data_IF_051433571439
#
_entry.id   IF_051433571439
#
_cell.length_a   1.000
_cell.length_b   1.000
_cell.length_c   1.000
_cell.angle_alpha   90.00
_cell.angle_beta   90.00
_cell.angle_gamma   90.00
#
_symmetry.space_group_name_H-M   'P 1'
#
loop_
_entity.id
_entity.type
_entity.pdbx_description
1 polymer ?
#
# COMPACT_ATOMS: atom_id res chain seq x y z
N UNK A 1 42.16 12.41 -16.11
CA UNK A 1 43.22 11.12 -15.30
C UNK A 1 41.71 10.45 -14.65
N UNK A 2 41.32 9.34 -15.27
CA UNK A 2 40.14 8.31 -14.88
C UNK A 2 40.47 7.96 -13.19
N UNK A 3 39.47 7.44 -12.82
CA UNK A 3 39.34 6.81 -11.65
C UNK A 3 37.84 6.27 -11.07
N UNK A 4 37.92 5.04 -11.79
CA UNK A 4 36.68 4.04 -11.84
C UNK A 4 36.98 3.30 -10.64
N UNK A 5 36.33 3.28 -9.66
CA UNK A 5 36.18 2.64 -8.18
C UNK A 5 34.51 1.85 -8.73
N UNK A 6 35.15 0.83 -9.39
CA UNK A 6 33.58 -0.30 -9.37
C UNK A 6 33.85 -0.90 -7.90
N UNK A 7 32.52 -0.40 -7.25
CA UNK A 7 32.35 -1.65 -6.17
C UNK A 7 31.55 -2.77 -6.28
N UNK A 8 32.57 -3.86 -5.80
CA UNK A 8 32.10 -5.17 -6.14
C UNK A 8 30.68 -5.47 -4.93
N UNK A 9 29.50 -5.97 -5.90
CA UNK A 9 28.45 -6.04 -5.18
C UNK A 9 27.98 -7.88 -4.75
N UNK A 10 28.39 -7.98 -3.46
CA UNK A 10 27.99 -9.14 -3.38
C UNK A 10 26.99 -9.89 -2.83
N UNK A 11 25.76 -9.77 -3.21
CA UNK A 11 24.13 -9.95 -3.10
C UNK A 11 24.60 -11.83 -2.47
N UNK A 12 24.62 -11.92 -1.40
CA UNK A 12 23.96 -13.64 -0.53
C UNK A 12 22.76 -13.97 -0.67
N UNK A 13 22.94 -14.60 -2.05
CA UNK A 13 21.75 -15.74 -2.08
C UNK A 13 21.54 -16.76 -0.99
N UNK A 14 20.58 -16.95 -0.36
CA UNK A 14 20.07 -17.70 0.95
C UNK A 14 19.77 -19.03 0.01
N UNK A 15 20.06 -20.28 -0.32
CA UNK A 15 19.18 -21.27 -0.63
C UNK A 15 19.23 -22.41 0.48
N UNK A 16 18.07 -22.65 0.67
CA UNK A 16 17.41 -23.79 1.60
C UNK A 16 16.66 -24.53 0.82
N UNK A 17 17.49 -26.00 0.76
CA UNK A 17 17.21 -27.21 0.56
C UNK A 17 16.15 -27.98 1.30
N UNK A 18 14.86 -28.24 0.84
CA UNK A 18 14.60 -29.59 1.86
C UNK A 18 14.01 -29.96 -0.05
N UNK A 19 13.81 -31.59 -0.35
CA UNK A 19 13.89 -32.74 0.09
C UNK A 19 12.36 -33.35 0.05
N UNK A 20 11.94 -34.20 -1.19
CA UNK A 20 11.52 -34.98 -1.29
C UNK A 20 10.10 -35.35 -0.70
N UNK A 21 9.28 -36.08 -1.03
CA UNK A 21 8.93 -37.01 -1.74
C UNK A 21 7.18 -37.30 -2.16
N UNK A 22 6.80 -37.73 -3.05
CA UNK A 22 5.35 -38.51 -3.64
C UNK A 22 4.02 -38.56 -2.64
N UNK A 23 2.97 -38.85 -3.22
CA UNK A 23 2.18 -39.87 -4.03
C UNK A 23 1.14 -39.77 -4.45
N UNK A 24 0.38 -40.19 -5.66
CA UNK A 24 -0.82 -40.61 -5.98
C UNK A 24 -1.83 -40.41 -5.74
N UNK A 25 -2.04 -39.84 -7.60
CA UNK A 25 -3.27 -40.37 -7.91
C UNK A 25 -4.55 -40.96 -7.71
N UNK A 26 -5.88 -39.99 -8.17
CA UNK A 26 -7.08 -41.21 -8.00
C UNK A 26 -8.01 -40.78 -9.17
N UNK A 27 -8.62 -41.44 -9.97
CA UNK A 27 -9.54 -41.18 -11.46
C UNK A 27 -10.82 -41.71 -10.65
N UNK A 28 -11.93 -41.38 -10.97
CA UNK A 28 -13.48 -41.62 -11.08
C UNK A 28 -14.40 -41.42 -10.18
N UNK A 29 -15.24 -40.29 -10.95
CA UNK A 29 -16.85 -40.32 -11.49
C UNK A 29 -17.98 -41.14 -10.41
N UNK A 30 -18.66 -40.42 -9.76
CA UNK A 30 -20.41 -41.19 -9.63
C UNK A 30 -21.05 -39.76 -9.67
N UNK A 31 -22.22 -40.46 -10.25
CA UNK A 31 -23.23 -39.94 -11.23
C UNK A 31 -24.26 -39.20 -9.92
N UNK A 32 -24.78 -38.40 -10.39
CA UNK A 32 -26.18 -37.49 -9.92
C UNK A 32 -27.32 -36.78 -10.77
N UNK A 33 -27.78 -37.14 -11.57
CA UNK A 33 -28.95 -37.11 -10.69
C UNK A 33 -30.12 -36.73 -11.59
N UNK A 34 -30.98 -36.89 -12.05
CA UNK A 34 -32.30 -36.42 -12.90
C UNK A 34 -32.92 -35.68 -11.75
N UNK A 35 -33.50 -34.52 -12.15
CA UNK A 35 -35.27 -33.93 -12.15
C UNK A 35 -35.43 -33.09 -12.88
N UNK A 36 -36.38 -33.06 -13.71
CA UNK A 36 -37.45 -32.00 -14.14
C UNK A 36 -38.21 -31.24 -13.42
N UNK A 37 -38.33 -30.11 -13.06
CA UNK A 37 -39.27 -29.39 -14.43
C UNK A 37 -39.88 -27.66 -14.41
N UNK A 38 -40.05 -27.36 -15.14
CA UNK A 38 -40.99 -26.05 -15.37
C UNK A 38 -40.95 -24.93 -15.19
N UNK A 39 -41.20 -24.21 -16.39
CA UNK A 39 -41.98 -22.97 -15.63
C UNK A 39 -41.40 -21.41 -15.57
N UNK A 40 -41.42 -20.79 -16.69
CA UNK A 40 -41.76 -19.26 -16.62
C UNK A 40 -42.47 -18.51 -16.19
N UNK A 41 -42.13 -17.21 -15.57
CA UNK A 41 -42.76 -15.76 -15.89
C UNK A 41 -42.40 -14.77 -15.79
N UNK A 42 -42.35 -13.32 -16.74
CA UNK A 42 -41.25 -12.43 -16.49
C UNK A 42 -42.54 -11.29 -15.46
N UNK A 43 -41.82 -10.42 -14.91
CA UNK A 43 -42.80 -9.13 -14.82
C UNK A 43 -41.78 -7.50 -15.52
N UNK A 44 -42.33 -6.34 -16.27
CA UNK A 44 -41.43 -5.71 -15.87
C UNK A 44 -41.83 -4.80 -14.86
N UNK A 45 -41.55 -3.00 -14.51
CA UNK A 45 -41.26 -2.93 -13.55
C UNK A 45 -42.09 -1.78 -12.69
N UNK A 46 -41.70 -1.40 -11.80
CA UNK A 46 -43.05 -0.76 -11.25
C UNK A 46 -41.94 0.30 -10.30
N UNK A 47 -42.76 1.65 -10.65
CA UNK A 47 -41.70 2.82 -9.89
C UNK A 47 -41.80 3.70 -8.51
N UNK A 48 -41.30 4.34 -7.62
CA UNK A 48 -41.75 5.60 -6.62
C UNK A 48 -42.06 5.01 -5.10
N UNK A 49 -41.42 4.85 -4.62
CA UNK A 49 -41.88 5.21 -3.06
C UNK A 49 -40.24 6.52 -2.34
N UNK A 50 -41.22 7.83 -2.46
CA UNK A 50 -40.30 8.94 -1.64
C UNK A 50 -40.14 8.29 -0.32
N UNK A 51 -39.57 8.64 0.70
CA UNK A 51 -39.05 8.54 2.26
C UNK A 51 -38.17 9.92 2.35
N UNK A 52 -38.69 11.25 2.06
CA UNK A 52 -38.54 11.78 3.72
C UNK A 52 -37.15 12.51 4.25
N UNK A 53 -37.09 13.81 3.79
CA UNK A 53 -36.32 14.45 4.33
C UNK A 53 -35.82 14.45 5.65
N UNK A 54 -34.48 14.05 6.22
CA UNK A 54 -34.31 14.24 7.55
C UNK A 54 -33.33 15.09 7.87
N UNK A 55 -34.01 16.21 8.35
CA UNK A 55 -32.55 17.75 8.41
C UNK A 55 -31.81 16.91 9.78
N UNK A 56 -31.04 16.26 9.88
CA UNK A 56 -29.51 16.06 10.61
C UNK A 56 -28.54 16.66 10.05
N UNK A 57 -27.93 17.77 11.00
CA UNK A 57 -26.53 18.53 10.67
C UNK A 57 -25.35 17.27 10.81
N UNK A 58 -25.51 16.56 9.82
CA UNK A 58 -24.59 15.78 9.70
C UNK A 58 -23.03 16.43 9.26
N UNK A 59 -22.16 16.51 9.84
CA UNK A 59 -20.81 16.84 9.25
C UNK A 59 -20.59 15.46 8.26
N UNK A 60 -20.35 15.99 6.98
CA UNK A 60 -20.51 15.14 5.81
C UNK A 60 -19.21 14.73 6.00
N UNK A 61 -18.07 13.50 6.28
CA UNK A 61 -17.20 13.17 6.77
C UNK A 61 -17.13 12.70 4.54
N UNK A 62 -17.32 13.84 3.63
CA UNK A 62 -17.00 13.21 2.29
C UNK A 62 -16.10 12.44 2.20
N UNK A 63 -16.15 11.24 1.90
CA UNK A 63 -15.50 10.15 1.53
C UNK A 63 -13.90 10.62 0.58
N UNK A 64 -13.17 10.91 0.90
CA UNK A 64 -11.85 11.92 -0.16
C UNK A 64 -11.65 11.02 -1.19
N UNK A 65 -12.24 9.51 -1.31
CA UNK A 65 -11.46 8.49 -1.88
C UNK A 65 -12.82 8.59 -3.04
N UNK A 66 -13.69 9.58 -3.13
CA UNK A 66 -14.73 9.92 -3.95
C UNK A 66 -14.72 10.92 -4.77
N UNK A 67 -14.37 11.73 -4.24
CA UNK A 67 -14.56 13.28 -4.82
C UNK A 67 -13.28 13.39 -6.04
N UNK A 68 -13.80 14.34 -6.91
CA UNK A 68 -12.90 14.24 -8.01
C UNK A 68 -11.62 15.07 -8.17
N UNK A 69 -11.57 15.64 -6.89
CA UNK A 69 -10.05 15.79 -6.35
C UNK A 69 -10.15 16.49 -4.95
N UNK A 70 -10.08 15.52 -3.52
CA UNK A 70 -9.99 16.23 -2.51
C UNK A 70 -9.47 17.13 -2.59
N UNK A 71 -9.79 18.52 -1.72
CA UNK A 71 -8.41 19.42 -1.23
C UNK A 71 -7.61 18.42 -0.17
N UNK A 72 -6.90 17.32 -0.70
CA UNK A 72 -5.84 16.58 0.14
C UNK A 72 -4.54 17.54 0.46
N UNK A 73 -4.24 17.69 1.97
CA UNK A 73 -3.39 18.32 2.36
C UNK A 73 -1.57 17.23 1.78
N UNK A 74 -1.65 16.30 0.95
CA UNK A 74 -0.52 15.35 0.79
C UNK A 74 0.57 16.42 0.08
N UNK A 75 1.39 16.24 0.15
CA UNK A 75 2.72 16.85 -1.01
C UNK A 75 3.89 16.03 -0.88
N UNK A 76 4.59 15.87 -1.41
CA UNK A 76 6.29 15.13 -1.34
C UNK A 76 7.14 16.29 0.06
N UNK A 77 7.54 15.04 0.16
CA UNK A 77 8.45 15.96 1.59
C UNK A 77 10.03 15.26 0.95
N UNK A 78 11.51 15.68 1.70
CA UNK A 78 12.59 15.21 1.45
C UNK A 78 12.44 14.19 2.03
N UNK A 79 13.60 13.08 1.46
CA UNK A 79 13.78 11.64 2.71
C UNK A 79 14.46 12.37 3.61
N UNK A 80 15.28 13.28 3.88
CA UNK A 80 16.19 14.14 5.19
C UNK A 80 15.07 13.64 5.80
N UNK A 81 13.68 14.64 6.00
CA UNK A 81 12.79 15.18 6.69
C UNK A 81 12.10 14.28 7.20
N UNK A 82 11.68 13.10 6.15
CA UNK A 82 11.16 12.12 6.88
C UNK A 82 11.70 11.01 7.65
N UNK A 83 13.22 10.71 7.44
CA UNK A 83 14.19 10.41 8.15
C UNK A 83 14.54 10.99 9.71
N UNK A 84 14.23 12.63 9.63
CA UNK A 84 14.39 13.08 10.88
C UNK A 84 13.56 13.21 11.73
N UNK A 85 12.11 13.01 11.45
CA UNK A 85 10.97 12.58 12.73
C UNK A 85 10.15 11.18 12.43
N UNK A 86 11.58 10.15 11.86
CA UNK A 86 11.51 8.56 12.09
C UNK A 86 10.95 8.08 13.57
N UNK A 87 9.99 7.35 13.39
CA UNK A 87 9.41 6.71 14.87
C UNK A 87 8.84 5.74 15.02
N UNK A 88 8.76 4.57 15.74
CA UNK A 88 7.84 4.09 16.12
C UNK A 88 7.16 3.29 17.22
N UNK A 89 5.90 3.96 17.11
CA UNK A 89 4.65 4.33 18.14
C UNK A 89 3.54 4.00 17.89
N UNK A 90 3.10 2.91 17.10
CA UNK A 90 1.63 2.72 16.84
C UNK A 90 0.79 2.86 17.82
N UNK A 91 -0.59 3.49 17.46
CA UNK A 91 -1.69 3.56 18.84
C UNK A 91 -2.84 3.02 17.57
N UNK A 92 -3.65 2.24 17.72
CA UNK A 92 -5.37 1.54 16.97
C UNK A 92 -6.06 2.94 17.99
N UNK A 93 -5.95 4.38 18.05
CA UNK A 93 -6.42 5.08 18.47
C UNK A 93 -7.97 6.09 17.39
N UNK A 94 -7.59 6.01 16.11
CA UNK A 94 -8.02 6.01 14.86
C UNK A 94 -7.37 7.73 14.90
N UNK A 95 -6.14 7.87 15.43
CA UNK A 95 -4.69 9.08 14.73
C UNK A 95 -3.83 7.81 13.83
N UNK A 96 -3.16 9.01 12.95
CA UNK A 96 -2.22 8.31 12.40
C UNK A 96 -0.86 7.75 12.70
N UNK A 97 -0.50 7.08 13.41
CA UNK A 97 0.74 6.87 14.06
C UNK A 97 2.09 5.74 12.99
N UNK A 98 3.00 6.57 13.25
CA UNK A 98 4.24 6.08 12.87
C UNK A 98 4.23 4.92 13.03
N UNK A 99 4.40 3.82 12.57
CA UNK A 99 4.49 2.08 12.49
C UNK A 99 3.38 1.90 12.06
N UNK A 100 2.54 2.11 11.30
CA UNK A 100 1.17 1.68 10.74
C UNK A 100 1.59 2.15 9.43
N UNK A 101 0.08 0.84 8.80
CA UNK A 101 -0.34 1.07 7.36
C UNK A 101 -1.33 1.70 7.44
N UNK A 102 -1.51 2.74 6.58
CA UNK A 102 -2.81 3.60 6.50
C UNK A 102 -3.17 3.84 4.86
N UNK A 103 -4.11 4.10 4.41
CA UNK A 103 -4.94 4.45 3.81
C UNK A 103 -5.19 6.08 2.92
N UNK A 104 -4.38 6.28 1.93
CA UNK A 104 -4.57 7.84 1.79
C UNK A 104 -5.03 7.93 0.32
N UNK A 105 -5.27 9.26 -0.20
CA UNK A 105 -5.27 9.76 -1.80
C UNK A 105 -3.42 9.81 -2.11
N UNK A 106 -3.00 8.95 -2.76
CA UNK A 106 -1.75 9.50 -3.27
C UNK A 106 -1.87 9.91 -4.91
N UNK A 107 -1.26 11.15 -5.05
CA UNK A 107 -1.00 11.61 -6.44
C UNK A 107 -0.52 10.91 -7.35
N UNK A 108 -0.85 10.43 -8.25
CA UNK A 108 0.61 10.09 -9.42
C UNK A 108 1.45 10.76 -10.17
N UNK A 109 3.04 10.77 -10.18
CA UNK A 109 4.14 11.37 -9.87
C UNK A 109 3.76 12.37 -11.62
N UNK A 110 3.48 11.63 -12.46
CA UNK A 110 3.04 12.53 -13.91
C UNK A 110 2.14 13.92 -14.24
N UNK A 111 1.29 13.91 -13.27
CA UNK A 111 0.03 14.35 -13.01
C UNK A 111 -0.02 14.34 -11.53
N UNK A 112 -0.29 15.47 -10.86
CA UNK A 112 -0.62 15.52 -9.71
C UNK A 112 -1.94 15.78 -9.49
N UNK A 113 -2.19 16.12 -10.51
CA UNK A 113 -3.96 16.66 -10.50
C UNK A 113 -4.92 15.01 -10.55
N UNK A 114 -4.41 14.00 -10.96
CA UNK A 114 -5.32 12.99 -10.91
C UNK A 114 -4.56 11.33 -9.75
N UNK A 115 -4.94 10.97 -9.03
CA UNK A 115 -4.25 10.47 -8.31
C UNK A 115 -5.41 8.95 -7.96
N UNK A 116 -5.11 8.19 -6.74
CA UNK A 116 -5.45 6.93 -6.29
C UNK A 116 -5.71 7.02 -4.98
N UNK A 117 -6.55 6.15 -4.61
CA UNK A 117 -6.44 5.44 -3.29
C UNK A 117 -5.16 4.56 -2.74
N UNK A 118 -4.28 4.67 -1.82
CA UNK A 118 -3.61 3.61 -1.87
C UNK A 118 -3.02 3.15 -0.12
N UNK A 119 -2.59 2.15 -0.14
CA UNK A 119 -1.81 1.80 1.30
C UNK A 119 -0.63 2.55 1.25
N UNK A 120 -0.06 3.06 2.34
CA UNK A 120 1.04 3.48 2.81
C UNK A 120 1.62 3.09 4.11
N UNK A 121 2.83 3.43 4.06
CA UNK A 121 3.18 2.65 5.42
C UNK A 121 3.71 4.66 6.47
N UNK A 122 3.19 4.64 7.15
CA UNK A 122 3.84 5.95 8.08
C UNK A 122 5.27 5.54 9.22
N UNK A 123 6.24 6.29 8.27
CA UNK A 123 7.43 6.42 9.21
C UNK A 123 7.56 7.90 10.06
N UNK A 124 7.01 8.21 10.54
CA UNK A 124 7.10 9.56 11.09
C UNK A 124 6.19 10.72 11.29
N UNK A 125 5.87 11.12 12.26
CA UNK A 125 4.99 12.51 12.53
C UNK A 125 6.11 13.51 12.92
N UNK A 126 5.02 15.21 12.87
CA UNK A 126 5.42 16.26 12.59
C UNK A 126 4.28 16.89 12.77
N UNK A 127 4.43 17.98 13.40
CA UNK A 127 3.16 18.86 13.72
C UNK A 127 1.54 18.02 13.56
N UNK A 128 1.21 18.85 13.12
CA UNK A 128 -0.36 18.15 12.38
C UNK A 128 -0.84 17.19 11.51
N UNK A 129 0.62 16.24 11.05
CA UNK A 129 1.10 15.37 9.99
C UNK A 129 2.18 14.52 9.95
N UNK A 130 1.88 13.76 9.36
CA UNK A 130 2.61 12.46 8.87
C UNK A 130 3.27 12.22 7.53
N UNK A 131 4.85 11.57 7.99
CA UNK A 131 5.44 10.99 7.00
C UNK A 131 5.32 9.63 6.75
N UNK A 132 5.02 9.66 5.09
CA UNK A 132 4.68 8.11 4.32
C UNK A 132 5.51 7.66 3.18
N UNK A 133 5.25 6.31 3.21
CA UNK A 133 6.01 5.61 2.02
C UNK A 133 4.85 5.10 1.12
N UNK A 134 4.52 5.16 -0.05
CA UNK A 134 3.61 4.45 -0.64
C UNK A 134 4.53 3.28 -0.99
N UNK A 135 3.22 2.11 -0.71
CA UNK A 135 3.04 0.53 -0.91
C UNK A 135 2.10 0.31 -1.76
N UNK A 136 2.68 -0.70 -3.01
CA UNK A 136 1.95 -1.25 -3.88
C UNK A 136 2.26 -2.80 -3.65
N UNK A 137 1.30 -4.02 -4.20
CA UNK A 137 1.11 -5.05 -4.58
C UNK A 137 2.26 -5.75 -5.83
N UNK A 138 2.33 -4.75 -6.35
CA UNK A 138 2.70 -4.67 -8.16
C UNK A 138 4.34 -5.44 -7.48
N UNK A 139 4.76 -6.94 -8.31
CA UNK A 139 6.22 -7.07 -7.98
C UNK A 139 6.54 -7.09 -9.12
N UNK A 140 7.67 -5.70 -8.66
CA UNK A 140 8.83 -4.86 -9.31
C UNK A 140 10.44 -5.71 -9.16
N UNK A 141 10.62 -7.10 -8.57
CA UNK A 141 11.59 -7.64 -8.41
C UNK A 141 12.48 -7.99 -9.51
N UNK A 142 11.47 -8.07 -10.89
CA UNK A 142 12.64 -8.62 -12.16
C UNK A 142 12.71 -7.23 -12.90
N UNK A 143 11.78 -5.93 -12.70
CA UNK A 143 11.76 -4.62 -13.12
C UNK A 143 12.94 -3.89 -12.82
N UNK A 144 13.39 -4.16 -11.74
CA UNK A 144 14.28 -3.45 -10.55
C UNK A 144 15.67 -2.86 -11.55
N UNK A 145 16.00 -3.39 -11.94
CA UNK A 145 17.25 -2.66 -13.17
C UNK A 145 16.37 -1.50 -13.56
N UNK A 146 15.50 -1.51 -14.36
CA UNK A 146 14.88 -0.56 -15.11
C UNK A 146 13.90 0.33 -14.47
N UNK A 147 13.27 -0.25 -13.20
CA UNK A 147 13.20 0.88 -12.37
C UNK A 147 14.06 2.01 -11.98
N UNK A 148 15.22 1.47 -11.05
CA UNK A 148 16.52 2.07 -10.94
C UNK A 148 16.90 2.87 -11.97
N UNK A 149 17.06 2.71 -13.19
CA UNK A 149 16.95 3.79 -14.51
C UNK A 149 16.29 4.70 -14.64
N UNK A 150 15.14 4.18 -13.83
CA UNK A 150 13.84 5.37 -13.93
C UNK A 150 13.86 6.51 -12.35
N UNK A 151 14.90 5.71 -11.96
CA UNK A 151 15.02 6.80 -10.49
C UNK A 151 13.90 5.79 -9.49
N UNK A 152 13.21 5.31 -9.57
CA UNK A 152 12.31 4.40 -8.62
C UNK A 152 12.97 3.47 -7.91
N UNK A 153 12.99 3.01 -6.97
CA UNK A 153 13.58 2.31 -5.90
C UNK A 153 12.43 1.60 -5.21
N UNK A 154 12.27 0.24 -5.02
CA UNK A 154 11.46 -0.77 -4.53
C UNK A 154 12.17 -1.67 -3.04
N UNK A 155 11.34 -1.48 -2.18
CA UNK A 155 11.57 -3.33 -1.37
C UNK A 155 10.15 -3.85 -0.94
N UNK A 156 10.73 -4.98 -1.19
CA UNK A 156 9.69 -6.12 -0.76
C UNK A 156 9.52 -6.13 0.84
N UNK A 157 8.51 -5.87 1.60
CA UNK A 157 8.23 -5.91 2.65
C UNK A 157 7.25 -7.24 2.94
N UNK A 158 6.82 -7.87 2.71
CA UNK A 158 6.33 -9.08 2.45
C UNK A 158 4.70 -8.86 2.45
N UNK A 159 4.03 -9.97 2.80
CA UNK A 159 2.66 -10.04 3.27
C UNK A 159 1.96 -9.53 4.47
N UNK A 160 0.65 -8.87 4.77
CA UNK A 160 0.28 -8.66 6.43
C UNK A 160 -1.08 -7.62 6.08
N UNK A 161 -1.32 -7.74 7.21
CA UNK A 161 -2.87 -7.52 7.46
C UNK A 161 -3.31 -6.36 7.03
N UNK A 162 -2.49 -5.17 6.30
CA UNK A 162 -2.97 -4.52 5.19
C UNK A 162 -3.59 -4.58 4.33
N UNK A 163 -3.02 -5.99 3.28
CA UNK A 163 -3.80 -6.32 2.24
C UNK A 163 -4.98 -7.51 2.73
N UNK A 164 -6.07 -7.33 2.42
CA UNK A 164 -7.05 -8.46 2.92
C UNK A 164 -6.94 -9.79 2.19
N UNK A 165 -6.19 -9.26 1.25
CA UNK A 165 -5.84 -10.29 0.37
C UNK A 165 -4.69 -11.40 -0.04
N UNK A 166 -3.83 -10.92 1.28
CA UNK A 166 -2.75 -11.18 1.63
C UNK A 166 -1.59 -11.29 0.81
N UNK A 167 -1.35 -10.28 -0.49
CA UNK A 167 -0.47 -10.26 -1.48
C UNK A 167 1.29 -9.69 -0.66
N UNK A 168 1.90 -10.53 -1.01
CA UNK A 168 3.39 -9.65 -1.25
C UNK A 168 3.39 -8.03 -1.57
N UNK A 169 3.18 -7.03 -0.92
CA UNK A 169 3.65 -5.61 -0.95
C UNK A 169 5.05 -5.43 -0.96
N UNK A 170 4.98 -4.20 -1.96
CA UNK A 170 6.72 -3.74 -1.74
C UNK A 170 6.39 -1.56 -1.44
N UNK A 171 7.01 -1.55 -0.63
CA UNK A 171 7.39 -0.15 -0.03
C UNK A 171 8.30 1.12 -1.09
N UNK A 172 7.81 1.88 -1.57
CA UNK A 172 8.71 2.74 -1.93
C UNK A 172 9.45 3.77 -1.91
N UNK A 173 10.79 3.57 -1.88
CA UNK A 173 11.74 4.38 -1.06
C UNK A 173 12.05 6.11 -1.68
N UNK A 174 12.82 6.15 -3.26
CA UNK A 174 12.67 7.30 -3.32
C UNK A 174 11.60 8.27 -3.29
N UNK A 175 10.46 8.19 -2.71
CA UNK A 175 9.03 9.26 -2.51
C UNK A 175 8.91 9.24 -1.31
N UNK A 176 9.04 10.05 -0.55
CA UNK A 176 8.38 10.54 0.69
C UNK A 176 7.37 11.54 0.63
N UNK A 177 6.26 11.23 1.25
CA UNK A 177 5.28 12.08 1.68
C UNK A 177 5.02 12.70 2.89
N UNK A 178 4.48 13.76 2.79
CA UNK A 178 3.57 14.33 3.91
C UNK A 178 2.11 14.45 3.73
N UNK A 179 1.27 14.29 4.49
CA UNK A 179 0.02 14.72 4.95
C UNK A 179 -0.59 14.86 6.18
N UNK A 180 -1.52 15.93 6.37
CA UNK A 180 -2.14 16.05 7.56
C UNK A 180 -2.67 14.94 8.30
N UNK A 181 -2.94 13.77 9.57
CA UNK A 181 -3.17 13.47 9.57
C UNK A 181 -4.91 13.16 9.79
N UNK A 182 -5.61 14.50 9.74
CA UNK A 182 -6.96 14.23 9.05
C UNK A 182 -7.70 13.74 7.66
N UNK A 183 -6.47 14.31 6.66
CA UNK A 183 -6.79 13.88 5.71
C UNK A 183 -6.42 12.43 5.14
N UNK A 184 -5.90 11.29 6.17
CA UNK A 184 -5.71 9.80 6.29
C UNK A 184 -6.92 8.71 6.69
N UNK A 185 -7.43 8.41 5.37
CA UNK A 185 -8.42 7.05 5.86
C UNK A 185 -7.84 6.27 6.66
N UNK A 186 -8.63 5.41 7.76
CA UNK A 186 -8.36 4.55 8.88
C UNK A 186 -9.04 3.09 8.29
N UNK A 187 -7.83 2.43 7.33
CA UNK A 187 -8.43 1.29 6.99
C UNK A 187 -6.93 0.79 6.91
N UNK A 188 -6.36 0.81 8.18
CA UNK A 188 -5.06 0.59 8.59
C UNK A 188 -5.00 -0.50 9.59
N UNK A 189 -3.23 -1.03 9.47
CA UNK A 189 -2.75 -2.03 10.38
C UNK A 189 -1.41 -1.87 11.14
N UNK A 190 -1.24 -2.13 12.13
CA UNK A 190 0.25 -2.00 12.89
C UNK A 190 1.27 -2.89 12.33
N UNK A 191 1.99 -2.39 11.11
CA UNK A 191 3.35 -2.91 10.77
C UNK A 191 4.22 -3.87 12.16
N UNK A 192 4.69 -4.82 11.60
CA UNK A 192 5.95 -5.52 13.02
C UNK A 192 6.84 -4.70 12.86
N UNK A 193 7.41 -4.09 13.85
CA UNK A 193 8.41 -3.27 14.01
C UNK A 193 9.74 -3.97 13.51
N UNK A 194 10.23 -4.93 13.02
CA UNK A 194 11.09 -5.44 12.28
C UNK A 194 11.18 -5.13 11.03
N UNK A 195 9.83 -5.43 10.44
CA UNK A 195 9.57 -4.79 9.12
C UNK A 195 9.60 -3.15 8.85
N UNK A 196 8.83 -2.35 9.80
CA UNK A 196 9.33 -1.20 9.64
C UNK A 196 10.85 -0.70 10.30
N UNK A 197 11.47 -1.33 10.89
CA UNK A 197 13.06 -0.89 10.99
C UNK A 197 13.36 -1.15 8.98
N UNK A 198 13.65 -2.44 8.85
CA UNK A 198 14.10 -2.68 7.63
C UNK A 198 13.63 -1.51 6.72
N UNK A 199 12.18 -0.69 6.82
CA UNK A 199 12.23 0.15 5.70
C UNK A 199 12.98 1.28 6.05
N UNK A 200 13.21 1.26 7.11
CA UNK A 200 13.61 3.07 7.59
C UNK A 200 15.14 2.98 7.34
N UNK A 201 15.75 1.55 7.67
CA UNK A 201 16.76 1.31 7.20
C UNK A 201 17.42 1.26 5.73
N UNK A 202 16.46 0.52 4.64
CA UNK A 202 16.54 0.78 3.08
C UNK A 202 16.17 2.05 2.82
N UNK A 203 15.42 3.33 3.67
CA UNK A 203 15.63 4.52 2.92
C UNK A 203 17.04 5.36 3.68
N UNK A 204 17.28 4.98 5.06
CA UNK A 204 18.64 5.72 4.92
C UNK A 204 19.94 5.33 3.81
N UNK A 205 19.60 4.11 3.61
CA UNK A 205 20.93 3.72 2.56
C UNK A 205 20.44 4.24 1.39
N UNK A 206 19.22 4.05 0.86
CA UNK A 206 18.77 4.98 -0.08
C UNK A 206 19.14 6.79 -0.24
N UNK A 207 18.77 7.22 0.59
CA UNK A 207 19.12 8.72 1.05
C UNK A 207 20.77 8.77 0.82
N UNK A 208 21.72 8.17 1.35
CA UNK A 208 22.68 8.05 1.51
C UNK A 208 23.21 8.00 0.20
N UNK A 209 23.27 7.20 -0.88
CA UNK A 209 23.69 6.76 -2.00
C UNK A 209 22.86 7.65 -3.09
N UNK A 210 21.94 8.37 -3.04
CA UNK A 210 21.20 9.11 -4.45
C UNK A 210 20.41 10.24 -3.71
N UNK A 211 20.70 10.68 -2.48
CA UNK A 211 20.15 12.31 -2.35
C UNK A 211 18.37 11.11 -1.96
N UNK A 212 17.98 13.07 -1.98
CA UNK A 212 16.33 12.93 -2.74
C UNK A 212 16.13 12.59 -4.07
#
# INVERSE_FOLDING_TARGET
MNSIVRGIINFLIGVISGATEEAQKNTMTTKTGQRQSTKKSTPKPRSSSSSSAHSGSQHRYEDPATSNRPQTSIREASIADALAHASYTPVMDGDADPGEVVWTWVPYQEDSSVGKDRPAVVIGAQGEGVYLLQLTSKDHTRDAPQEAAAGRYWLDIGAGDWDSKGRPSEVRLDRALWVKATDVRREGSILPKATWQLIVDALKEHYRTHGD
#
